data_IF_623209630455
#
_entry.id   IF_623209630455
#
_cell.length_a   1.000
_cell.length_b   1.000
_cell.length_c   1.000
_cell.angle_alpha   90.00
_cell.angle_beta   90.00
_cell.angle_gamma   90.00
#
_symmetry.space_group_name_H-M   'P 1'
#
loop_
_entity.id
_entity.type
_entity.pdbx_description
1 polymer ?
#
# COMPACT_ATOMS: atom_id res chain seq x y z
N UNK A 1 -48.88 35.56 15.54
CA UNK A 1 -50.06 36.04 15.34
C UNK A 1 -50.45 35.00 16.41
N UNK A 2 -50.39 34.84 17.83
CA UNK A 2 -51.04 33.88 18.62
C UNK A 2 -52.14 33.11 18.54
N UNK A 3 -52.85 32.04 19.53
CA UNK A 3 -51.95 30.79 20.49
C UNK A 3 -52.72 29.85 20.62
N UNK A 4 -52.78 28.59 21.37
CA UNK A 4 -53.49 27.96 21.41
C UNK A 4 -55.00 28.16 22.17
N UNK A 5 -55.75 27.10 22.86
CA UNK A 5 -55.50 26.24 24.07
C UNK A 5 -56.77 25.47 23.76
N UNK A 6 -56.26 24.73 25.64
CA UNK A 6 -56.92 23.09 25.53
C UNK A 6 -58.39 22.97 25.82
N UNK A 7 -58.71 21.83 26.16
CA UNK A 7 -59.93 21.35 26.82
C UNK A 7 -59.52 19.50 27.86
N UNK A 8 -59.44 19.84 28.90
CA UNK A 8 -59.53 18.48 30.18
C UNK A 8 -61.06 18.17 29.74
N UNK A 9 -60.78 16.91 30.47
CA UNK A 9 -61.99 15.80 30.47
C UNK A 9 -61.66 14.79 31.51
N UNK A 10 -62.14 15.07 32.59
CA UNK A 10 -62.44 14.48 33.83
C UNK A 10 -62.99 13.08 33.68
N UNK A 11 -62.90 12.14 34.67
CA UNK A 11 -63.90 11.22 34.88
C UNK A 11 -63.73 9.77 35.47
N UNK A 12 -63.16 9.38 36.21
CA UNK A 12 -63.08 8.57 37.47
C UNK A 12 -63.64 7.21 37.22
N UNK A 13 -63.16 6.09 37.88
CA UNK A 13 -63.70 5.08 38.62
C UNK A 13 -63.90 3.85 38.37
N UNK A 14 -63.00 2.92 39.08
CA UNK A 14 -63.98 1.35 39.30
C UNK A 14 -62.87 0.42 39.78
N UNK A 15 -62.75 0.24 41.30
CA UNK A 15 -61.99 -0.34 41.95
C UNK A 15 -62.22 -2.16 41.22
N UNK A 16 -61.39 -2.87 42.10
CA UNK A 16 -61.36 -4.30 42.51
C UNK A 16 -61.99 -5.54 41.52
N UNK A 17 -60.60 -6.12 41.63
CA UNK A 17 -61.02 -7.26 42.34
C UNK A 17 -59.66 -8.34 42.49
N UNK A 18 -59.03 -8.53 42.76
CA UNK A 18 -58.19 -9.64 43.47
C UNK A 18 -58.35 -10.78 42.59
N UNK A 19 -57.09 -11.88 41.88
CA UNK A 19 -57.39 -12.99 41.91
C UNK A 19 -55.78 -13.24 41.67
N UNK A 20 -54.73 -13.88 42.31
CA UNK A 20 -53.59 -14.77 42.24
C UNK A 20 -53.41 -15.51 40.69
N UNK A 21 -52.34 -15.14 40.28
CA UNK A 21 -51.49 -16.05 39.06
C UNK A 21 -50.55 -16.08 39.13
N UNK A 22 -49.56 -17.57 39.81
CA UNK A 22 -47.97 -17.57 39.57
C UNK A 22 -47.74 -17.32 38.26
N UNK A 23 -46.83 -15.97 38.12
CA UNK A 23 -46.37 -16.33 36.66
C UNK A 23 -44.68 -16.34 37.20
N UNK A 24 -44.19 -17.81 36.72
CA UNK A 24 -42.98 -18.32 36.91
C UNK A 24 -41.81 -16.91 35.89
N UNK A 25 -41.31 -16.14 36.28
CA UNK A 25 -40.38 -15.48 35.61
C UNK A 25 -39.33 -16.40 35.31
N UNK A 26 -39.03 -16.50 33.95
CA UNK A 26 -38.13 -17.26 33.52
C UNK A 26 -36.97 -16.30 33.22
N UNK A 27 -35.87 -16.03 34.25
CA UNK A 27 -34.90 -15.28 34.34
C UNK A 27 -34.17 -15.57 33.15
N UNK A 28 -34.20 -15.25 32.29
CA UNK A 28 -33.40 -15.48 30.62
C UNK A 28 -32.15 -14.50 31.17
N UNK A 29 -31.10 -14.98 31.81
CA UNK A 29 -29.43 -14.80 31.70
C UNK A 29 -29.05 -14.87 30.06
N UNK A 30 -29.26 -13.52 29.83
CA UNK A 30 -28.44 -12.86 28.64
C UNK A 30 -26.88 -13.47 29.14
N UNK A 31 -26.39 -13.83 29.06
CA UNK A 31 -24.82 -14.22 28.53
C UNK A 31 -24.07 -13.04 27.92
N UNK A 32 -24.75 -11.72 27.96
CA UNK A 32 -23.75 -10.83 26.93
C UNK A 32 -22.60 -11.39 26.93
N UNK A 33 -21.97 -12.40 26.13
CA UNK A 33 -20.50 -13.03 25.63
C UNK A 33 -20.34 -10.92 24.99
N UNK A 34 -19.32 -10.33 25.34
CA UNK A 34 -18.72 -9.69 24.75
C UNK A 34 -17.74 -10.38 23.51
N UNK A 35 -18.26 -9.87 22.79
CA UNK A 35 -17.55 -10.24 21.36
C UNK A 35 -16.75 -9.11 21.37
N UNK A 36 -15.39 -9.32 21.40
CA UNK A 36 -14.40 -8.42 20.88
C UNK A 36 -14.30 -8.31 19.24
N UNK A 37 -14.83 -6.92 18.93
CA UNK A 37 -14.50 -6.72 17.90
C UNK A 37 -13.07 -6.64 17.28
N UNK A 38 -12.58 -7.59 16.57
CA UNK A 38 -11.46 -7.00 16.65
C UNK A 38 -11.05 -5.51 16.21
N UNK A 39 -10.39 -4.97 17.22
CA UNK A 39 -10.03 -3.05 16.86
C UNK A 39 -9.16 -3.31 15.94
N UNK A 40 -9.31 -2.39 14.68
CA UNK A 40 -8.36 -2.09 13.40
C UNK A 40 -7.25 -2.21 14.19
N UNK A 41 -5.77 -2.41 13.53
CA UNK A 41 -4.83 -1.74 14.46
C UNK A 41 -4.44 -0.24 14.09
N UNK A 42 -4.32 -0.11 15.05
CA UNK A 42 -3.76 1.76 15.60
C UNK A 42 -2.98 2.18 14.59
N UNK A 43 -3.28 3.03 14.02
CA UNK A 43 -2.72 3.69 12.78
C UNK A 43 -0.81 3.57 12.89
N UNK A 44 -0.71 3.66 14.18
CA UNK A 44 0.86 3.70 14.27
C UNK A 44 1.74 2.19 14.10
N UNK A 45 0.52 1.24 14.73
CA UNK A 45 1.09 -0.15 14.20
C UNK A 45 1.12 -0.20 12.93
N UNK A 46 0.14 -0.16 11.96
CA UNK A 46 0.02 -0.23 10.75
C UNK A 46 1.50 0.20 9.69
N UNK A 47 1.33 1.62 10.56
CA UNK A 47 2.74 2.29 9.60
C UNK A 47 4.21 1.58 10.01
N UNK A 48 4.07 0.95 11.16
CA UNK A 48 5.04 0.01 12.06
C UNK A 48 5.59 -0.88 10.97
N UNK A 49 4.75 -1.35 10.75
CA UNK A 49 4.64 -3.41 9.77
C UNK A 49 5.11 -2.83 8.69
N UNK A 50 4.01 -1.28 8.16
CA UNK A 50 4.30 -1.59 6.78
C UNK A 50 6.08 -1.17 6.22
N UNK A 51 6.62 0.00 7.50
CA UNK A 51 7.85 0.52 7.00
C UNK A 51 8.94 -0.51 7.50
N UNK A 52 8.54 -2.05 8.42
CA UNK A 52 8.88 -3.22 8.69
C UNK A 52 9.73 -3.76 6.82
N UNK A 53 8.90 -3.85 6.15
CA UNK A 53 8.86 -4.41 4.81
C UNK A 53 9.37 -3.72 3.79
N UNK A 54 9.54 -2.89 4.20
CA UNK A 54 9.82 -1.68 3.28
C UNK A 54 11.74 -1.57 3.14
N UNK A 55 12.40 -0.94 2.14
CA UNK A 55 13.32 -1.31 1.99
C UNK A 55 14.36 0.27 0.75
N UNK A 56 15.00 0.98 1.01
CA UNK A 56 15.99 2.03 0.58
C UNK A 56 17.05 1.32 -0.48
N UNK A 57 17.08 1.54 -1.84
CA UNK A 57 17.72 0.39 -2.19
C UNK A 57 18.75 1.58 -3.28
N UNK A 58 19.77 1.32 -3.14
CA UNK A 58 21.13 2.41 -3.73
C UNK A 58 21.80 1.62 -4.94
N UNK A 59 22.36 2.12 -6.00
CA UNK A 59 23.17 1.55 -6.54
C UNK A 59 24.52 2.30 -7.35
N UNK A 60 25.42 1.42 -7.38
CA UNK A 60 26.53 2.04 -7.88
C UNK A 60 26.62 1.51 -9.21
N UNK A 61 27.00 2.82 -10.42
CA UNK A 61 27.52 2.73 -11.58
C UNK A 61 28.73 2.98 -12.11
N UNK A 62 29.25 2.26 -13.66
CA UNK A 62 30.40 2.68 -13.84
C UNK A 62 30.62 4.46 -14.03
N UNK A 63 31.61 4.81 -13.76
CA UNK A 63 31.69 6.21 -13.58
C UNK A 63 31.77 7.03 -12.67
N UNK A 64 31.10 6.41 -11.33
CA UNK A 64 30.73 6.79 -10.22
C UNK A 64 28.92 7.67 -9.94
N UNK A 65 28.09 7.08 -11.03
CA UNK A 65 26.75 7.27 -10.87
C UNK A 65 26.01 6.29 -10.03
N UNK A 66 25.30 7.42 -8.81
CA UNK A 66 24.76 6.44 -8.24
C UNK A 66 23.17 6.90 -8.73
N UNK A 67 22.13 5.94 -8.32
CA UNK A 67 20.73 6.05 -8.36
C UNK A 67 20.29 5.64 -7.15
N UNK A 68 18.63 5.80 -6.84
CA UNK A 68 18.06 5.79 -5.13
C UNK A 68 16.64 5.41 -5.86
N UNK A 69 16.21 4.46 -5.17
CA UNK A 69 14.90 3.86 -5.46
C UNK A 69 14.43 3.30 -4.23
N UNK A 70 12.97 2.86 -4.83
CA UNK A 70 12.38 2.26 -3.56
C UNK A 70 12.39 1.03 -3.54
N UNK A 71 11.90 -0.39 -2.40
CA UNK A 71 11.33 -1.57 -2.61
C UNK A 71 10.50 -1.84 -1.68
N UNK A 72 10.17 -3.09 -1.92
CA UNK A 72 9.27 -3.75 -0.78
C UNK A 72 9.44 -5.48 -0.69
N UNK A 73 10.25 -5.85 0.65
CA UNK A 73 9.94 -6.92 1.02
C UNK A 73 8.96 -8.26 1.14
N UNK A 74 9.23 -8.69 0.01
CA UNK A 74 8.01 -9.53 -0.80
C UNK A 74 7.94 -11.40 -0.43
N UNK A 75 9.09 -11.79 0.05
CA UNK A 75 9.18 -13.09 0.23
C UNK A 75 10.60 -13.21 1.12
N UNK A 76 10.60 -13.75 2.30
CA UNK A 76 11.63 -14.92 2.73
C UNK A 76 11.78 -16.08 2.77
N UNK A 77 13.20 -16.56 3.15
CA UNK A 77 13.42 -18.09 3.54
C UNK A 77 14.12 -18.14 4.94
N UNK A 78 13.54 -18.07 6.01
CA UNK A 78 14.10 -17.51 7.30
C UNK A 78 15.24 -18.77 7.61
N UNK A 79 15.12 -19.81 6.69
CA UNK A 79 16.13 -21.19 6.76
C UNK A 79 17.63 -20.46 6.52
N UNK A 80 17.58 -20.25 5.13
CA UNK A 80 18.72 -19.32 4.44
C UNK A 80 18.97 -18.01 4.84
N UNK A 81 18.31 -17.35 5.20
CA UNK A 81 18.31 -16.00 5.96
C UNK A 81 18.19 -14.85 4.62
N UNK A 82 17.53 -15.22 3.52
CA UNK A 82 17.47 -14.22 2.30
C UNK A 82 15.89 -13.89 2.73
N UNK A 83 15.86 -13.02 2.29
CA UNK A 83 14.83 -11.82 1.66
C UNK A 83 14.68 -11.49 0.16
N UNK A 84 13.05 -11.16 -0.56
CA UNK A 84 13.27 -10.89 -1.97
C UNK A 84 12.67 -9.67 -2.01
N UNK A 85 13.15 -8.49 -2.68
CA UNK A 85 12.58 -6.76 -2.76
C UNK A 85 12.14 -6.87 -4.09
N UNK A 86 11.29 -6.42 -4.27
CA UNK A 86 10.58 -6.04 -5.36
C UNK A 86 10.81 -4.50 -5.43
N UNK A 87 10.91 -4.20 -6.87
CA UNK A 87 11.35 -2.82 -7.36
C UNK A 87 10.96 -2.88 -8.85
N UNK A 88 11.41 -1.58 -9.53
CA UNK A 88 11.13 -1.27 -10.65
C UNK A 88 12.43 -1.62 -11.25
N UNK A 89 12.05 -1.92 -12.71
CA UNK A 89 13.04 -2.62 -13.70
C UNK A 89 13.77 -1.33 -13.90
N UNK A 90 13.13 -0.42 -14.28
CA UNK A 90 14.64 0.79 -14.63
C UNK A 90 15.92 1.54 -13.35
N UNK A 91 15.20 0.92 -12.33
CA UNK A 91 16.15 0.98 -11.13
C UNK A 91 17.76 0.29 -11.76
N UNK A 92 17.64 -0.63 -12.44
CA UNK A 92 18.95 -1.64 -12.42
C UNK A 92 18.99 -1.52 -14.26
N UNK A 93 18.17 -0.83 -15.06
CA UNK A 93 18.16 -0.70 -16.68
C UNK A 93 18.86 0.96 -16.93
N UNK A 94 19.11 0.91 -17.79
CA UNK A 94 19.92 -0.12 -18.91
C UNK A 94 21.00 -0.86 -18.71
N UNK A 95 21.63 -0.29 -18.03
CA UNK A 95 23.35 -0.92 -17.21
C UNK A 95 23.10 -1.55 -16.92
N UNK A 96 23.31 -2.78 -15.99
CA UNK A 96 23.37 -3.39 -14.93
C UNK A 96 24.22 -2.71 -13.88
N UNK A 97 24.03 -2.06 -12.67
CA UNK A 97 24.99 -1.95 -11.55
C UNK A 97 25.84 -2.59 -10.91
N UNK A 98 27.16 -2.19 -10.80
CA UNK A 98 27.97 -2.81 -10.36
C UNK A 98 27.91 -3.12 -8.94
N UNK A 99 27.23 -2.98 -8.10
CA UNK A 99 26.97 -2.81 -6.65
C UNK A 99 25.47 -2.40 -6.46
N UNK A 100 24.81 -3.05 -5.92
CA UNK A 100 23.66 -2.65 -5.03
C UNK A 100 23.48 -2.92 -3.50
N UNK A 101 22.76 -2.10 -2.92
CA UNK A 101 22.66 -1.83 -1.46
C UNK A 101 21.36 -1.80 -1.40
N UNK A 102 20.81 -2.10 -0.20
CA UNK A 102 19.46 -2.37 0.60
C UNK A 102 19.86 -1.95 2.11
N UNK A 103 19.03 -0.38 2.45
CA UNK A 103 18.87 -0.23 3.70
C UNK A 103 17.63 -0.17 4.04
N UNK A 104 17.58 -0.49 5.63
CA UNK A 104 16.20 -0.67 5.76
C UNK A 104 15.59 0.34 7.00
N UNK A 105 14.58 0.94 7.09
CA UNK A 105 14.34 1.95 7.89
C UNK A 105 14.57 1.86 9.35
N UNK A 106 15.45 2.60 9.92
CA UNK A 106 16.14 2.32 11.37
C UNK A 106 17.34 1.75 10.98
N UNK A 107 17.83 1.15 10.12
CA UNK A 107 19.23 0.25 10.14
C UNK A 107 20.78 1.43 9.96
N UNK A 108 21.45 0.63 10.63
CA UNK A 108 22.68 2.13 10.82
C UNK A 108 23.39 1.74 9.36
N UNK A 109 23.26 0.09 9.00
CA UNK A 109 23.85 -0.10 8.12
C UNK A 109 23.27 -0.57 6.92
N UNK A 110 23.55 -0.74 5.22
CA UNK A 110 23.59 -1.22 4.47
C UNK A 110 24.11 -2.21 4.02
N UNK A 111 22.91 -3.24 4.01
CA UNK A 111 23.36 -4.81 3.16
C UNK A 111 24.09 -4.70 2.11
N UNK A 112 24.74 -5.60 1.19
CA UNK A 112 25.18 -5.59 -0.16
C UNK A 112 23.92 -6.84 -0.37
N UNK A 113 23.50 -6.68 -1.97
CA UNK A 113 22.39 -6.89 -2.79
C UNK A 113 22.46 -7.59 -4.09
N UNK A 114 22.25 -8.38 -4.81
CA UNK A 114 22.01 -8.88 -5.86
C UNK A 114 20.92 -8.58 -6.62
N UNK A 115 20.99 -8.08 -8.24
CA UNK A 115 19.65 -8.33 -9.13
C UNK A 115 19.16 -9.76 -9.26
N UNK A 116 18.54 -10.25 -8.67
CA UNK A 116 18.30 -11.60 -9.50
C UNK A 116 17.69 -11.83 -10.50
N UNK A 117 16.39 -10.91 -11.12
CA UNK A 117 15.84 -10.92 -11.79
C UNK A 117 14.91 -9.52 -12.24
N UNK A 118 15.56 -9.38 -13.85
CA UNK A 118 14.58 -7.97 -14.22
C UNK A 118 13.67 -8.55 -14.99
N UNK A 119 12.57 -7.52 -15.54
CA UNK A 119 11.84 -7.92 -16.28
C UNK A 119 12.05 -7.74 -17.73
N UNK A 120 12.00 -8.64 -18.70
CA UNK A 120 12.32 -8.34 -20.21
C UNK A 120 11.84 -7.14 -20.92
N UNK A 121 12.67 -6.57 -21.44
CA UNK A 121 12.59 -4.89 -21.81
C UNK A 121 11.66 -4.52 -22.84
N UNK A 122 10.72 -5.78 -23.20
CA UNK A 122 9.44 -5.62 -23.60
C UNK A 122 8.60 -4.19 -23.12
N UNK A 123 8.54 -3.00 -22.80
CA UNK A 123 7.91 -1.99 -22.74
C UNK A 123 6.54 -2.16 -21.75
N UNK A 124 6.56 -3.29 -21.31
CA UNK A 124 5.09 -3.41 -20.76
C UNK A 124 4.84 -3.68 -18.83
N UNK A 125 6.29 -4.20 -18.80
CA UNK A 125 6.74 -4.91 -17.44
C UNK A 125 7.96 -3.69 -17.12
N UNK A 126 7.79 -3.23 -15.97
CA UNK A 126 9.08 -2.62 -15.32
C UNK A 126 9.27 -3.12 -14.06
N UNK A 127 9.41 -3.89 -13.82
CA UNK A 127 10.01 -4.92 -12.52
C UNK A 127 11.69 -5.44 -12.29
N UNK A 128 11.58 -5.33 -10.99
CA UNK A 128 12.67 -6.16 -10.86
C UNK A 128 13.10 -6.46 -9.55
N UNK A 129 13.52 -7.87 -8.92
CA UNK A 129 13.99 -8.61 -7.87
C UNK A 129 15.08 -8.09 -7.45
N UNK A 130 15.00 -7.49 -5.85
CA UNK A 130 16.62 -7.66 -5.39
C UNK A 130 16.76 -8.91 -4.43
N UNK A 131 17.46 -9.49 -4.47
CA UNK A 131 18.20 -10.43 -3.39
C UNK A 131 19.17 -9.69 -2.53
N UNK A 132 18.61 -9.98 -1.27
CA UNK A 132 19.31 -9.71 0.11
C UNK A 132 19.79 -10.88 1.00
N UNK A 133 20.99 -11.13 1.64
CA UNK A 133 21.62 -12.22 2.27
C UNK A 133 21.08 -11.82 4.00
N UNK A 134 21.55 -12.37 5.34
CA UNK A 134 21.30 -12.25 6.33
C UNK A 134 20.45 -10.69 6.97
N UNK A 135 19.04 -10.46 6.07
CA UNK A 135 18.24 -9.75 6.73
C UNK A 135 17.37 -10.51 7.41
N UNK A 136 17.03 -9.97 8.33
CA UNK A 136 15.60 -10.72 9.65
C UNK A 136 14.53 -9.61 9.30
N UNK A 137 13.62 -9.87 8.19
CA UNK A 137 12.38 -9.22 8.00
C UNK A 137 11.15 -9.84 7.62
N UNK A 138 9.81 -9.27 8.33
CA UNK A 138 8.52 -9.98 7.53
C UNK A 138 8.19 -9.46 6.19
N UNK A 139 8.20 -10.40 5.72
CA UNK A 139 7.27 -9.59 3.88
C UNK A 139 6.00 -9.25 3.83
N UNK A 140 5.72 -8.50 3.03
CA UNK A 140 4.22 -8.00 3.19
C UNK A 140 3.66 -8.99 2.32
N UNK A 141 1.89 -9.12 2.69
CA UNK A 141 1.26 -9.83 2.07
C UNK A 141 0.81 -8.73 0.85
N UNK A 142 0.56 -9.62 -0.30
CA UNK A 142 -0.23 -8.77 -1.64
C UNK A 142 -1.49 -9.20 -1.51
N UNK A 143 -2.48 -7.85 -1.79
CA UNK A 143 -3.62 -7.81 -2.03
C UNK A 143 -4.57 -7.11 -3.40
N UNK A 144 -4.76 -8.53 -4.07
CA UNK A 144 -5.00 -8.47 -5.91
C UNK A 144 -5.85 -7.11 -6.52
N UNK A 145 -6.93 -6.59 -5.35
CA UNK A 145 -7.87 -5.62 -5.63
C UNK A 145 -7.91 -4.64 -5.07
N UNK A 146 -8.61 -3.56 -5.64
CA UNK A 146 -8.84 -2.37 -4.39
C UNK A 146 -10.22 -1.80 -5.35
N UNK A 147 -10.84 -0.41 -4.62
CA UNK A 147 -12.01 0.50 -5.25
C UNK A 147 -11.93 1.88 -5.64
N UNK A 148 -11.89 2.04 -6.97
CA UNK A 148 -11.78 3.62 -7.00
C UNK A 148 -12.15 4.43 -5.37
N UNK A 149 -11.70 5.42 -4.64
CA UNK A 149 -11.71 5.82 -3.55
C UNK A 149 -11.06 5.56 -2.26
N UNK A 150 -10.51 3.99 -2.38
CA UNK A 150 -9.96 3.66 -1.56
C UNK A 150 -8.73 4.28 -0.79
N UNK A 151 -8.78 4.09 0.50
CA UNK A 151 -7.13 5.05 0.89
C UNK A 151 -5.95 3.83 1.06
N UNK A 152 -4.90 4.65 0.62
CA UNK A 152 -3.93 4.33 0.41
C UNK A 152 -3.01 4.93 1.22
N UNK A 153 -1.67 4.21 1.73
CA UNK A 153 -0.38 4.69 2.18
C UNK A 153 0.84 4.26 0.89
N UNK A 154 1.30 5.24 0.52
CA UNK A 154 2.48 5.10 -0.12
C UNK A 154 4.01 5.08 0.69
N UNK A 155 4.80 4.12 0.60
CA UNK A 155 6.05 4.24 1.57
C UNK A 155 7.13 4.08 0.52
N UNK A 156 8.13 5.16 0.70
CA UNK A 156 8.96 5.38 -0.22
C UNK A 156 10.08 6.34 0.16
N UNK A 157 11.48 5.87 -0.48
CA UNK A 157 12.95 6.74 0.06
C UNK A 157 12.70 8.08 -1.08
N UNK A 158 12.05 8.95 -1.03
CA UNK A 158 12.48 10.23 -2.13
C UNK A 158 14.14 10.91 -2.11
N UNK A 159 14.29 10.58 -3.27
CA UNK A 159 16.03 11.01 -3.11
C UNK A 159 17.09 10.11 -2.29
N UNK A 160 16.52 9.03 -2.45
CA UNK A 160 17.37 8.29 -1.41
C UNK A 160 17.62 8.75 -0.47
N UNK A 161 17.10 9.45 0.49
CA UNK A 161 17.04 9.93 1.66
C UNK A 161 16.05 9.00 2.49
N UNK A 162 15.61 10.34 4.03
CA UNK A 162 14.37 9.36 4.52
C UNK A 162 13.21 8.66 4.39
N UNK A 163 12.63 8.02 4.72
CA UNK A 163 11.49 7.61 4.25
C UNK A 163 10.68 8.31 4.30
N UNK A 164 9.23 8.43 3.53
CA UNK A 164 8.28 8.98 3.28
C UNK A 164 6.95 8.62 3.75
N UNK A 165 5.91 8.92 4.07
CA UNK A 165 4.35 8.12 4.24
C UNK A 165 3.76 9.24 3.29
N UNK A 166 3.04 8.72 2.62
CA UNK A 166 1.97 9.96 1.94
C UNK A 166 0.73 9.33 1.47
N UNK A 167 -0.20 9.90 2.25
CA UNK A 167 -1.40 9.48 1.80
C UNK A 167 -2.39 9.80 0.60
N UNK A 168 -2.99 8.75 0.30
CA UNK A 168 -4.04 8.80 -1.15
C UNK A 168 -4.82 8.52 -1.38
N UNK A 169 -5.87 8.24 -2.55
CA UNK A 169 -6.70 7.48 -2.89
C UNK A 169 -7.01 6.96 -3.95
N UNK A 170 -7.46 5.05 -4.49
CA UNK A 170 -7.23 4.71 -5.62
C UNK A 170 -7.53 5.75 -6.62
N UNK A 171 -7.17 6.00 -7.94
CA UNK A 171 -8.25 6.85 -8.72
C UNK A 171 -8.42 6.34 -9.85
N UNK A 172 -7.66 5.10 -10.12
CA UNK A 172 -7.72 4.53 -11.20
C UNK A 172 -7.97 2.57 -11.28
N UNK A 173 -8.66 2.02 -11.58
CA UNK A 173 -8.52 0.51 -11.31
C UNK A 173 -8.87 -0.16 -12.91
N UNK A 174 -8.18 -0.90 -13.27
CA UNK A 174 -8.27 -1.81 -14.60
C UNK A 174 -8.08 -2.83 -14.78
N UNK A 175 -8.93 -3.92 -15.20
CA UNK A 175 -8.79 -5.00 -15.71
C UNK A 175 -7.36 -5.59 -15.98
N UNK A 176 -6.85 -6.66 -16.00
CA UNK A 176 -5.30 -6.90 -16.75
C UNK A 176 -5.49 -6.69 -18.48
N UNK A 177 -6.77 -6.95 -19.03
CA UNK A 177 -7.58 -6.20 -20.36
C UNK A 177 -6.97 -4.81 -20.89
N UNK A 178 -7.12 -4.28 -19.57
CA UNK A 178 -7.09 -2.60 -20.04
C UNK A 178 -8.45 -2.10 -19.77
N UNK A 179 -9.67 -2.65 -19.46
CA UNK A 179 -10.83 -2.62 -19.36
C UNK A 179 -11.27 -1.51 -17.84
N UNK A 180 -11.77 -0.41 -18.02
CA UNK A 180 -12.22 0.34 -16.57
C UNK A 180 -13.01 -0.39 -15.46
N UNK A 181 -12.61 -0.21 -14.68
CA UNK A 181 -13.41 -1.02 -13.97
C UNK A 181 -14.23 -0.29 -12.22
N UNK A 182 -14.66 -0.58 -11.63
CA UNK A 182 -14.72 0.26 -9.93
C UNK A 182 -14.15 -0.48 -8.89
N UNK A 183 -13.69 -1.41 -9.31
CA UNK A 183 -12.91 -2.47 -8.16
C UNK A 183 -12.34 -3.30 -9.01
N UNK A 184 -11.46 -3.76 -8.92
CA UNK A 184 -9.59 -3.92 -9.67
C UNK A 184 -8.45 -3.71 -9.26
N UNK A 185 -7.25 -4.24 -10.28
CA UNK A 185 -5.97 -3.70 -9.88
C UNK A 185 -5.94 -2.61 -10.37
N UNK A 186 -4.89 -2.10 -9.38
CA UNK A 186 -4.35 -0.60 -9.37
C UNK A 186 -4.15 -0.10 -10.20
N UNK A 187 -4.39 1.34 -10.85
CA UNK A 187 -3.17 1.35 -11.80
C UNK A 187 -2.35 2.82 -11.74
N UNK A 188 -3.69 3.64 -11.18
CA UNK A 188 -3.26 5.16 -10.81
C UNK A 188 -3.57 5.21 -9.13
N UNK A 189 -2.77 5.89 -8.96
CA UNK A 189 -3.26 6.47 -7.14
C UNK A 189 -3.42 7.95 -7.13
N UNK A 190 -3.96 9.01 -6.53
CA UNK A 190 -4.15 10.35 -6.44
C UNK A 190 -2.56 10.50 -4.97
N UNK A 191 -1.48 10.59 -5.36
CA UNK A 191 -0.77 10.62 -4.21
C UNK A 191 0.44 11.65 -4.89
N UNK A 192 0.82 12.31 -4.58
CA UNK A 192 2.60 12.78 -4.77
C UNK A 192 3.64 11.87 -4.17
N UNK A 193 4.21 11.92 -5.09
CA UNK A 193 5.27 11.12 -5.42
C UNK A 193 6.58 11.92 -6.05
N UNK A 194 8.04 11.59 -6.08
CA UNK A 194 9.36 11.96 -6.45
C UNK A 194 10.09 10.99 -7.08
N UNK A 195 10.88 11.79 -7.45
CA UNK A 195 12.31 10.72 -7.73
C UNK A 195 12.81 9.86 -6.44
N UNK A 196 12.84 8.85 -7.23
CA UNK A 196 13.29 7.83 -5.63
C UNK A 196 12.42 6.93 -4.90
N UNK A 197 11.47 7.95 -5.04
CA UNK A 197 9.71 7.09 -4.84
C UNK A 197 9.87 5.41 -5.58
N UNK A 198 10.36 5.92 -6.77
CA UNK A 198 9.91 4.35 -7.98
C UNK A 198 10.54 2.66 -7.02
N UNK A 199 9.55 1.91 -7.19
CA UNK A 199 9.42 0.70 -6.22
C UNK A 199 8.79 0.80 -4.95
N UNK A 200 8.51 2.15 -4.33
CA UNK A 200 7.76 2.61 -3.31
C UNK A 200 6.27 1.50 -3.12
N UNK A 201 6.16 1.30 -1.92
CA UNK A 201 4.92 0.22 -1.94
C UNK A 201 3.73 1.18 -1.70
N UNK A 202 2.83 1.13 -2.10
CA UNK A 202 1.38 1.48 -1.93
C UNK A 202 0.33 0.28 -1.60
N UNK A 203 0.29 0.51 -0.01
CA UNK A 203 -0.35 -0.28 1.12
C UNK A 203 -2.04 -0.08 1.21
N UNK A 204 -2.60 -0.82 1.01
CA UNK A 204 -4.27 -0.57 1.79
C UNK A 204 -3.75 0.16 3.42
N UNK A 205 -4.77 1.44 3.28
CA UNK A 205 -4.48 2.06 4.49
C UNK A 205 -5.65 1.57 5.67
N UNK A 206 -6.05 0.43 6.03
CA UNK A 206 -6.88 -0.40 6.62
C UNK A 206 -6.31 -1.65 6.99
N UNK A 207 -5.71 -2.30 5.91
CA UNK A 207 -4.98 -3.83 6.57
C UNK A 207 -3.45 -3.64 6.28
N UNK A 208 -2.95 -3.00 5.37
CA UNK A 208 -1.13 -2.85 5.30
C UNK A 208 -0.65 -3.84 4.67
N UNK A 209 -1.83 -4.45 3.52
CA UNK A 209 -1.11 -5.08 2.43
C UNK A 209 -1.00 -4.15 1.57
N UNK A 210 -0.07 -4.67 0.68
CA UNK A 210 0.65 -4.35 -0.92
C UNK A 210 -0.46 -4.19 -1.77
N UNK A 211 -0.85 -3.30 -2.66
CA UNK A 211 -1.64 -3.38 -3.61
C UNK A 211 -1.12 -3.13 -4.91
N UNK A 212 0.06 -2.21 -4.75
CA UNK A 212 0.77 -2.20 -5.83
C UNK A 212 2.10 -1.55 -5.60
N UNK A 213 3.36 -1.33 -6.29
CA UNK A 213 3.97 -0.30 -6.32
C UNK A 213 4.12 0.98 -7.33
N UNK A 214 4.68 1.79 -6.41
CA UNK A 214 4.94 3.41 -7.78
C UNK A 214 5.74 3.16 -8.45
N UNK A 215 5.35 2.89 -9.95
CA UNK A 215 5.96 2.59 -11.06
C UNK A 215 6.69 4.30 -11.18
N UNK A 216 6.09 5.19 -11.77
CA UNK A 216 6.31 6.60 -12.57
C UNK A 216 4.86 7.73 -11.49
N UNK A 217 5.37 8.89 -11.82
CA UNK A 217 4.56 10.09 -12.31
C UNK A 217 4.45 10.74 -13.49
N UNK A 218 3.15 10.99 -14.16
CA UNK A 218 2.45 11.95 -15.04
C UNK A 218 3.54 13.69 -15.18
N UNK A 219 4.15 13.74 -15.61
CA UNK A 219 4.48 14.98 -16.29
C UNK A 219 3.55 16.23 -17.41
N UNK A 220 3.47 17.28 -17.09
CA UNK A 220 2.78 18.12 -17.77
C UNK A 220 4.67 19.14 -18.62
N UNK A 221 3.96 19.38 -19.78
CA UNK A 221 5.37 19.50 -20.74
C UNK A 221 4.81 21.43 -20.71
N UNK A 222 5.73 22.46 -20.11
CA UNK A 222 5.48 23.81 -19.95
C UNK A 222 6.34 24.29 -20.88
N UNK A 223 5.93 25.17 -21.86
CA UNK A 223 6.99 25.95 -22.66
C UNK A 223 7.45 26.90 -21.77
N UNK A 224 8.37 27.54 -21.77
CA UNK A 224 8.80 28.68 -20.99
C UNK A 224 9.02 29.97 -22.48
N UNK A 225 8.54 30.75 -22.07
CA UNK A 225 8.34 32.12 -22.86
C UNK A 225 9.18 32.42 -23.70
N UNK A 226 10.28 32.88 -22.75
CA UNK A 226 11.59 33.60 -22.96
C UNK A 226 12.96 32.46 -23.55
N UNK A 227 12.43 31.03 -23.09
CA UNK A 227 13.97 29.84 -24.10
C UNK A 227 12.67 29.31 -24.62
N UNK A 228 12.97 29.87 -26.21
CA UNK A 228 12.43 29.35 -27.19
C UNK A 228 11.96 27.59 -27.53
N UNK A 229 13.67 26.95 -26.97
CA UNK A 229 13.73 25.53 -26.86
C UNK A 229 13.80 24.82 -26.06
N UNK A 230 13.23 25.71 -24.90
CA UNK A 230 13.20 24.65 -23.31
C UNK A 230 11.58 24.46 -22.93
N UNK A 231 11.88 23.23 -23.10
CA UNK A 231 10.63 23.21 -21.92
C UNK A 231 10.90 22.19 -21.13
N UNK A 232 9.95 23.24 -19.83
CA UNK A 232 10.24 22.62 -18.44
C UNK A 232 9.17 21.29 -18.38
N UNK A 233 9.97 20.10 -17.57
CA UNK A 233 8.41 18.79 -17.14
C UNK A 233 8.41 19.17 -15.87
N UNK A 234 7.08 19.13 -15.80
CA UNK A 234 6.50 19.36 -14.05
C UNK A 234 5.73 18.20 -13.94
N UNK A 235 5.56 17.64 -12.50
CA UNK A 235 5.01 16.56 -12.29
C UNK A 235 3.31 16.85 -12.24
N UNK A 236 2.58 16.11 -12.45
CA UNK A 236 1.00 16.48 -12.25
C UNK A 236 0.89 15.90 -11.29
N UNK A 237 0.38 16.80 -10.05
CA UNK A 237 -0.12 16.13 -8.91
C UNK A 237 -1.60 15.66 -9.21
N UNK A 238 -1.38 14.49 -8.23
CA UNK A 238 -2.36 13.09 -8.09
C UNK A 238 -2.34 12.11 -9.52
N UNK A 239 -1.50 11.99 -9.90
CA UNK A 239 -1.46 11.31 -11.15
C UNK A 239 0.31 10.44 -10.91
N UNK A 240 0.05 9.32 -10.21
CA UNK A 240 0.80 8.60 -10.02
C UNK A 240 0.63 7.02 -10.02
N UNK A 241 1.24 6.36 -11.19
CA UNK A 241 1.08 5.22 -12.50
C UNK A 241 1.77 4.29 -10.91
N UNK A 242 1.02 2.85 -11.10
CA UNK A 242 1.54 2.16 -10.38
C UNK A 242 1.27 0.75 -11.17
N UNK A 243 2.73 -0.11 -10.62
CA UNK A 243 2.55 -1.38 -10.76
C UNK A 243 1.45 -2.43 -9.98
N UNK A 244 0.28 -3.38 -10.13
CA UNK A 244 -0.73 -3.31 -8.93
C UNK A 244 -0.33 -4.82 -8.78
N UNK A 245 -0.46 -5.15 -7.55
CA UNK A 245 -0.29 -6.36 -7.21
C UNK A 245 -0.28 -7.92 -8.01
N UNK A 246 -1.42 -8.02 -8.42
CA UNK A 246 -1.18 -9.26 -9.53
C UNK A 246 -0.08 -9.47 -10.48
N UNK A 247 0.40 -8.27 -11.01
CA UNK A 247 1.13 -8.71 -12.04
C UNK A 247 2.35 -8.98 -11.18
N UNK A 248 2.74 -8.28 -9.69
CA UNK A 248 3.83 -8.28 -8.87
C UNK A 248 3.57 -10.22 -8.71
N UNK A 249 2.73 -10.13 -8.44
CA UNK A 249 2.78 -11.95 -8.42
C UNK A 249 3.13 -12.51 -9.33
N UNK A 250 2.64 -12.31 -10.39
CA UNK A 250 2.85 -13.31 -11.27
C UNK A 250 4.00 -13.23 -12.03
N UNK A 251 5.08 -12.11 -11.74
CA UNK A 251 6.44 -11.92 -12.02
C UNK A 251 7.84 -12.56 -10.80
N UNK A 252 6.72 -12.87 -9.28
CA UNK A 252 7.54 -13.14 -8.81
C UNK A 252 7.30 -14.86 -9.18
N UNK A 253 6.33 -15.23 -9.41
CA UNK A 253 6.05 -16.80 -9.47
C UNK A 253 7.16 -17.16 -10.86
N UNK A 254 7.06 -16.41 -12.05
CA UNK A 254 7.77 -16.96 -12.73
C UNK A 254 8.90 -16.28 -12.42
N UNK A 255 9.69 -16.26 -11.94
CA UNK A 255 11.13 -15.84 -11.32
C UNK A 255 11.43 -17.30 -10.04
N UNK A 256 10.56 -17.84 -10.46
CA UNK A 256 10.66 -19.17 -9.15
C UNK A 256 10.24 -18.63 -7.76
N UNK A 257 9.71 -17.63 -7.07
CA UNK A 257 9.64 -17.11 -5.90
C UNK A 257 8.16 -17.72 -5.33
N UNK A 258 7.09 -18.34 -6.18
CA UNK A 258 6.50 -18.91 -5.75
C UNK A 258 5.42 -19.26 -4.49
N UNK A 259 6.70 -20.24 -3.88
CA UNK A 259 6.74 -21.34 -2.65
C UNK A 259 6.98 -20.37 -1.26
N UNK A 260 7.85 -19.03 -1.76
CA UNK A 260 8.07 -18.30 -0.66
C UNK A 260 7.58 -16.95 -0.27
N UNK A 261 6.39 -17.00 -1.04
CA UNK A 261 5.24 -15.70 -0.77
C UNK A 261 4.76 -16.47 0.78
N UNK A 262 4.60 -14.99 1.33
CA UNK A 262 3.41 -15.34 2.56
C UNK A 262 2.36 -15.96 2.77
N UNK A 263 1.71 -16.33 3.60
CA UNK A 263 0.64 -17.37 3.31
C UNK A 263 -0.99 -16.62 3.72
#
# INVERSE_FOLDING_TARGET
MKPCPPSVGDGRTGADTMKRGLALAALVLAGGGCVSVPRAPERGDLIRRILASTAQLRSEREGGVHRAASGVVVATDPGSRRAWIVTVGHFVNPSKPQKVYVQLPGAERTAPATVRSVSADDRDLDLAIIEVADLDVVPVQLKDTASLGDEVLIVAFPWGRRFTVTRGIVSEVTSLLGEELVTGPVRMVDASVSYGSSGGGVFDAQSGELVAIVESYRTAKVAIPEMKDRVLEVPVPGQTTVIPAPVILRFLIDSGLGGRLPK
#
